data_IF_550354592416
#
_entry.id   IF_550354592416
#
_cell.length_a   1.000
_cell.length_b   1.000
_cell.length_c   1.000
_cell.angle_alpha   90.00
_cell.angle_beta   90.00
_cell.angle_gamma   90.00
#
_symmetry.space_group_name_H-M   'P 1'
#
loop_
_entity.id
_entity.type
_entity.pdbx_description
1 polymer ?
#
# COMPACT_ATOMS: atom_id res chain seq x y z
N UNK A 1 4.46 -22.23 -21.49
CA UNK A 1 2.96 -21.90 -21.00
C UNK A 1 2.91 -20.40 -21.15
N UNK A 2 2.51 -19.21 -21.73
CA UNK A 2 2.73 -18.18 -22.04
C UNK A 2 1.58 -17.91 -20.47
N UNK A 3 2.07 -17.08 -19.57
CA UNK A 3 1.54 -16.33 -18.53
C UNK A 3 0.81 -15.20 -19.32
N UNK A 4 -0.58 -16.05 -19.48
CA UNK A 4 -1.48 -14.43 -20.29
C UNK A 4 -2.29 -13.69 -19.01
N UNK A 5 -1.80 -14.00 -18.24
CA UNK A 5 -2.59 -12.89 -16.85
C UNK A 5 -2.05 -11.67 -16.97
N UNK A 6 -0.93 -11.39 -17.50
CA UNK A 6 -0.48 -10.01 -17.65
C UNK A 6 -0.35 -9.03 -19.10
N UNK A 7 -1.60 -9.55 -19.92
CA UNK A 7 -1.57 -9.08 -21.42
C UNK A 7 -2.92 -7.83 -20.98
N UNK A 8 -2.60 -6.98 -21.83
CA UNK A 8 -3.09 -5.37 -21.18
C UNK A 8 -4.67 -5.52 -20.77
N UNK A 9 -5.73 -5.93 -21.13
CA UNK A 9 -7.35 -5.71 -20.57
C UNK A 9 -7.12 -6.64 -19.49
N UNK A 10 -6.53 -7.81 -18.99
CA UNK A 10 -6.10 -8.75 -18.34
C UNK A 10 -6.03 -8.36 -17.06
N UNK A 11 -4.39 -7.44 -17.60
CA UNK A 11 -3.83 -6.80 -16.31
C UNK A 11 -4.42 -5.41 -15.45
N UNK A 12 -5.21 -4.62 -16.67
CA UNK A 12 -6.28 -3.75 -16.09
C UNK A 12 -7.19 -4.17 -14.88
N UNK A 13 -7.92 -5.08 -15.65
CA UNK A 13 -8.86 -6.36 -14.72
C UNK A 13 -8.36 -6.47 -13.67
N UNK A 14 -6.93 -7.12 -13.43
CA UNK A 14 -6.48 -7.38 -12.21
C UNK A 14 -6.09 -6.17 -11.29
N UNK A 15 -5.96 -5.03 -11.43
CA UNK A 15 -4.82 -4.21 -11.37
C UNK A 15 -6.51 -3.48 -10.37
N UNK A 16 -7.35 -3.00 -10.61
CA UNK A 16 -9.37 -2.78 -9.81
C UNK A 16 -8.79 -3.83 -9.03
N UNK A 17 -9.19 -5.40 -9.58
CA UNK A 17 -10.00 -6.34 -8.20
C UNK A 17 -8.26 -6.16 -6.93
N UNK A 18 -7.34 -5.66 -7.07
CA UNK A 18 -6.17 -5.70 -6.10
C UNK A 18 -6.02 -4.38 -5.74
N UNK A 19 -6.67 -3.29 -6.30
CA UNK A 19 -7.81 -2.09 -5.94
C UNK A 19 -8.63 -2.38 -4.78
N UNK A 20 -9.67 -3.30 -5.17
CA UNK A 20 -11.01 -3.37 -4.13
C UNK A 20 -10.84 -4.02 -2.97
N UNK A 21 -9.48 -5.35 -3.19
CA UNK A 21 -8.90 -5.43 -1.79
C UNK A 21 -8.61 -5.04 -1.00
N UNK A 22 -7.32 -3.80 -1.62
CA UNK A 22 -6.94 -2.88 -0.61
C UNK A 22 -7.62 -2.16 -0.28
N UNK A 23 -8.76 -1.54 -0.73
CA UNK A 23 -9.67 -0.88 0.18
C UNK A 23 -10.41 -1.69 1.11
N UNK A 24 -10.75 -2.70 1.23
CA UNK A 24 -11.35 -3.23 1.95
C UNK A 24 -10.53 -3.65 2.55
N UNK A 25 -8.96 -4.05 2.92
CA UNK A 25 -7.77 -4.13 4.18
C UNK A 25 -7.74 -2.59 4.82
N UNK A 26 -7.60 -1.76 3.81
CA UNK A 26 -7.94 -0.17 4.91
C UNK A 26 -8.98 0.09 5.17
N UNK A 27 -9.72 -0.50 4.88
CA UNK A 27 -11.69 -0.03 6.29
C UNK A 27 -11.42 -1.09 7.58
N UNK A 28 -10.72 -2.32 6.83
CA UNK A 28 -10.87 -3.35 8.49
C UNK A 28 -10.28 -3.41 8.86
N UNK A 29 -8.74 -2.72 8.68
CA UNK A 29 -7.68 -2.46 10.02
C UNK A 29 -8.04 -1.57 10.47
N UNK A 30 -8.38 -0.52 10.08
CA UNK A 30 -8.88 0.47 10.97
C UNK A 30 -9.48 0.35 12.37
N UNK A 31 -10.20 -0.28 13.15
CA UNK A 31 -11.05 -0.63 14.13
C UNK A 31 -9.63 -1.40 15.32
N UNK A 32 -9.31 -2.25 14.68
CA UNK A 32 -8.34 -3.03 15.32
C UNK A 32 -6.73 -2.47 15.85
N UNK A 33 -6.73 -1.25 15.14
CA UNK A 33 -5.68 -0.41 15.51
C UNK A 33 -5.26 0.88 15.91
N UNK A 34 -6.95 1.29 15.76
CA UNK A 34 -7.35 2.10 17.00
C UNK A 34 -7.61 1.49 18.57
N UNK A 35 -7.99 0.10 18.82
CA UNK A 35 -7.80 -0.58 19.83
C UNK A 35 -6.59 -0.35 20.25
N UNK A 36 -5.06 -0.77 19.25
CA UNK A 36 -4.17 -0.98 19.86
C UNK A 36 -2.87 -0.17 20.08
N UNK A 37 -3.82 1.27 18.86
CA UNK A 37 -2.65 2.29 18.89
C UNK A 37 -3.58 3.88 19.76
N UNK A 38 -3.95 3.96 21.07
CA UNK A 38 -5.47 4.89 21.51
C UNK A 38 -4.85 6.38 20.90
N UNK A 39 -3.06 6.35 20.59
CA UNK A 39 -2.59 7.90 19.57
C UNK A 39 -3.28 8.03 18.48
N UNK A 40 -3.54 6.82 17.73
CA UNK A 40 -4.27 7.05 16.31
C UNK A 40 -5.10 7.21 16.54
N UNK A 41 -6.44 7.09 17.39
CA UNK A 41 -7.63 7.59 17.76
C UNK A 41 -7.66 8.98 17.48
N UNK A 42 -6.71 9.83 18.29
CA UNK A 42 -6.98 11.32 18.30
C UNK A 42 -6.24 11.76 17.35
N UNK A 43 -4.99 11.20 16.77
CA UNK A 43 -4.63 11.77 14.77
C UNK A 43 -5.83 11.81 13.95
N UNK A 44 -6.51 10.36 14.04
CA UNK A 44 -7.67 10.70 12.97
C UNK A 44 -8.97 10.98 13.52
N UNK A 45 -9.41 11.58 14.73
CA UNK A 45 -10.24 12.14 15.03
C UNK A 45 -9.81 13.91 14.31
N UNK A 46 -8.73 14.45 14.55
CA UNK A 46 -8.38 15.55 13.67
C UNK A 46 -8.18 15.46 12.41
N UNK A 47 -7.95 14.54 11.74
CA UNK A 47 -7.58 14.49 10.48
C UNK A 47 -8.57 13.98 9.28
N UNK A 48 -9.65 13.39 9.71
CA UNK A 48 -10.95 12.30 9.22
C UNK A 48 -10.23 10.79 8.89
N UNK A 49 -11.48 10.50 8.74
CA UNK A 49 -10.69 8.59 8.55
C UNK A 49 -10.75 8.57 6.91
N UNK A 50 -11.35 9.94 6.06
CA UNK A 50 -10.78 9.76 4.76
C UNK A 50 -9.28 9.34 4.30
N UNK A 51 -8.39 10.42 5.64
CA UNK A 51 -7.19 10.39 4.88
C UNK A 51 -7.00 8.76 5.29
N UNK A 52 -7.25 7.80 6.55
CA UNK A 52 -6.85 6.72 6.70
C UNK A 52 -6.64 6.18 5.52
N UNK A 53 -8.48 6.01 5.13
CA UNK A 53 -8.74 5.15 3.80
C UNK A 53 -7.97 5.68 2.57
N UNK A 54 -7.89 6.88 2.54
CA UNK A 54 -6.67 7.09 1.07
C UNK A 54 -5.19 6.19 0.98
N UNK A 55 -4.52 6.54 2.00
CA UNK A 55 -3.55 6.29 2.66
C UNK A 55 -3.08 4.48 2.80
N UNK A 56 -3.80 4.27 3.27
CA UNK A 56 -4.08 2.85 3.71
C UNK A 56 -4.35 1.77 2.64
N UNK A 57 -5.24 2.23 1.56
CA UNK A 57 -5.42 1.66 0.65
C UNK A 57 -4.49 1.79 -0.50
N UNK A 58 -3.82 2.78 -0.77
CA UNK A 58 -2.47 3.28 -1.66
C UNK A 58 -1.42 1.91 -1.18
N UNK A 59 -1.16 2.07 0.29
CA UNK A 59 -0.14 1.47 0.76
C UNK A 59 -0.30 0.25 0.71
N UNK A 60 -1.82 -0.74 1.14
CA UNK A 60 -2.36 -2.15 0.52
C UNK A 60 -2.06 -2.61 -1.09
N UNK A 61 -2.26 -1.53 -1.79
CA UNK A 61 -2.03 -1.69 -3.06
C UNK A 61 -0.34 -1.85 -3.49
N UNK A 62 0.74 -1.11 -3.21
CA UNK A 62 1.82 -1.00 -2.84
C UNK A 62 2.17 -2.29 -2.23
N UNK A 63 2.17 -3.09 -1.19
CA UNK A 63 2.40 -4.43 -0.85
C UNK A 63 1.58 -5.40 -1.54
N UNK A 64 0.54 -5.57 -2.15
CA UNK A 64 0.25 -6.43 -2.75
C UNK A 64 1.36 -6.49 -4.26
N UNK A 65 1.74 -5.59 -4.98
CA UNK A 65 2.78 -5.23 -6.03
C UNK A 65 4.10 -5.94 -5.48
N UNK A 66 4.47 -5.51 -4.07
CA UNK A 66 5.96 -5.63 -3.58
C UNK A 66 5.57 -7.73 -3.81
N UNK A 67 4.78 -8.02 -3.17
CA UNK A 67 4.52 -9.37 -3.00
C UNK A 67 4.61 -10.23 -4.40
N UNK A 68 3.59 -9.54 -5.60
CA UNK A 68 3.63 -9.79 -6.87
C UNK A 68 5.06 -9.89 -7.51
N UNK A 69 5.75 -9.13 -7.06
CA UNK A 69 7.05 -8.68 -7.95
C UNK A 69 8.10 -9.95 -8.61
N UNK A 70 7.64 -11.01 -7.02
CA UNK A 70 8.53 -12.57 -7.74
C UNK A 70 7.88 -13.21 -8.40
N UNK A 71 6.70 -13.12 -8.73
CA UNK A 71 5.64 -14.12 -9.54
C UNK A 71 5.23 -13.43 -11.07
N UNK A 72 5.65 -11.91 -11.47
CA UNK A 72 5.30 -11.27 -12.17
C UNK A 72 6.45 -11.37 -13.02
N UNK A 73 6.55 -11.77 -14.48
CA UNK A 73 7.83 -11.69 -15.38
C UNK A 73 8.52 -10.55 -14.97
N UNK A 74 10.12 -10.44 -15.33
CA UNK A 74 10.90 -9.27 -15.29
C UNK A 74 10.10 -7.87 -16.16
N UNK A 75 10.19 -8.49 -17.16
CA UNK A 75 9.39 -7.37 -18.24
C UNK A 75 8.33 -7.31 -18.35
N UNK A 76 7.34 -7.69 -17.41
CA UNK A 76 5.98 -7.30 -17.30
C UNK A 76 5.76 -6.23 -16.22
N UNK A 77 6.67 -6.18 -15.43
CA UNK A 77 6.82 -5.29 -14.08
C UNK A 77 6.09 -3.98 -14.12
N UNK A 78 6.69 -3.31 -15.24
CA UNK A 78 6.57 -1.98 -15.54
C UNK A 78 5.53 -1.59 -15.77
N UNK A 79 4.91 -2.30 -16.76
CA UNK A 79 3.45 -2.44 -17.42
C UNK A 79 2.37 -2.84 -16.29
N UNK A 80 2.60 -3.67 -15.56
CA UNK A 80 1.78 -3.90 -14.21
C UNK A 80 1.97 -2.53 -13.26
N UNK A 81 2.77 -2.05 -13.13
CA UNK A 81 2.90 -0.69 -12.24
C UNK A 81 2.40 0.48 -12.79
N UNK A 82 2.27 0.52 -14.42
CA UNK A 82 1.73 1.20 -14.71
C UNK A 82 0.22 0.95 -14.87
N UNK A 83 -0.71 -0.40 -15.40
CA UNK A 83 -1.58 -0.46 -14.89
C UNK A 83 -2.42 -0.06 -13.37
N UNK A 84 -1.30 -0.69 -12.61
CA UNK A 84 -1.91 -0.46 -10.83
C UNK A 84 -1.68 1.53 -10.71
N UNK A 85 -1.19 2.24 -11.06
CA UNK A 85 -0.92 3.42 -11.09
C UNK A 85 -2.20 4.55 -11.26
N UNK A 86 -2.59 3.86 -12.76
CA UNK A 86 -3.74 4.30 -13.56
C UNK A 86 -4.88 4.33 -12.83
N UNK A 87 -5.39 2.65 -12.39
CA UNK A 87 -6.46 2.30 -11.56
C UNK A 87 -6.84 2.94 -10.26
N UNK A 88 -5.56 3.39 -9.62
CA UNK A 88 -5.23 4.38 -8.22
C UNK A 88 -5.78 5.49 -8.42
N UNK A 89 -4.90 6.51 -9.80
CA UNK A 89 -5.76 7.74 -10.40
C UNK A 89 -7.09 7.67 -10.88
N UNK A 90 -7.73 6.71 -11.46
CA UNK A 90 -8.91 6.59 -11.54
C UNK A 90 -9.86 6.63 -10.26
N UNK A 91 -9.30 5.79 -9.07
CA UNK A 91 -10.48 5.66 -8.20
C UNK A 91 -9.97 7.07 -7.12
N UNK A 92 -8.89 8.05 -7.33
CA UNK A 92 -8.72 8.97 -6.38
C UNK A 92 -7.80 9.56 -7.44
N UNK A 93 -7.90 11.19 -7.98
CA UNK A 93 -7.22 11.94 -8.46
C UNK A 93 -5.54 12.10 -8.11
N UNK A 94 -5.34 11.94 -6.89
CA UNK A 94 -3.96 11.60 -6.41
C UNK A 94 -3.58 10.45 -6.00
N UNK A 95 -4.27 9.26 -6.44
CA UNK A 95 -3.40 7.84 -6.14
C UNK A 95 -2.07 7.49 -6.98
N UNK A 96 -1.76 7.97 -8.22
CA UNK A 96 -0.53 7.79 -8.98
C UNK A 96 0.54 8.77 -8.12
N UNK A 97 0.31 10.20 -7.61
CA UNK A 97 1.20 10.47 -6.86
C UNK A 97 1.60 10.01 -5.37
N UNK A 98 0.52 9.32 -4.79
CA UNK A 98 0.79 8.46 -3.54
C UNK A 98 1.80 7.36 -3.91
N UNK A 99 0.51 6.48 -4.59
CA UNK A 99 1.77 5.17 -5.22
C UNK A 99 3.44 5.83 -5.76
N UNK A 100 3.45 6.69 -5.96
CA UNK A 100 4.87 6.88 -6.81
C UNK A 100 5.69 7.69 -5.50
N UNK A 101 5.36 8.22 -4.83
CA UNK A 101 5.85 8.61 -3.17
C UNK A 101 6.10 7.26 -2.42
N UNK A 102 5.14 6.42 -2.42
CA UNK A 102 5.56 5.35 -1.10
C UNK A 102 6.55 4.58 -1.97
N UNK A 103 6.52 4.39 -3.07
CA UNK A 103 7.69 2.86 -4.07
C UNK A 103 8.92 3.82 -3.85
N UNK A 104 9.09 5.02 -3.83
CA UNK A 104 10.64 6.30 -3.66
C UNK A 104 10.75 5.73 -1.85
N UNK A 105 10.02 6.56 -1.17
CA UNK A 105 10.38 6.01 -0.29
C UNK A 105 10.54 4.48 0.35
N UNK A 106 9.83 3.65 0.16
CA UNK A 106 9.87 2.37 0.39
C UNK A 106 11.82 1.82 0.09
N UNK A 107 11.49 2.28 -1.62
CA UNK A 107 13.36 1.83 -2.15
C UNK A 107 13.84 2.34 -1.27
N UNK A 108 13.98 3.96 -1.07
CA UNK A 108 14.75 4.66 -0.21
C UNK A 108 15.33 4.11 1.35
N UNK A 109 14.31 3.28 2.22
CA UNK A 109 14.16 2.93 3.19
C UNK A 109 14.71 1.16 3.10
N UNK A 110 14.51 0.31 1.93
CA UNK A 110 15.49 -0.20 1.97
C UNK A 110 16.77 -0.51 1.79
N UNK A 111 16.97 0.54 1.04
CA UNK A 111 18.77 1.14 0.80
C UNK A 111 19.51 1.81 2.19
N UNK A 112 18.17 1.97 3.17
CA UNK A 112 18.96 2.24 4.27
C UNK A 112 18.49 0.89 5.32
N UNK A 113 18.47 -0.17 5.06
CA UNK A 113 18.71 -1.40 5.86
C UNK A 113 17.11 -1.71 6.19
N UNK A 114 16.22 -1.13 6.00
CA UNK A 114 14.54 -1.30 6.13
C UNK A 114 14.20 -2.38 5.54
N UNK A 115 13.03 -3.44 6.27
CA UNK A 115 12.40 -4.17 5.32
C UNK A 115 10.97 -3.44 4.95
N UNK A 116 10.13 -4.07 3.81
CA UNK A 116 9.72 -3.31 2.99
C UNK A 116 8.22 -3.35 3.89
N UNK A 117 7.28 -3.98 4.50
CA UNK A 117 6.55 -3.76 5.24
C UNK A 117 6.53 -2.84 6.32
N UNK A 118 8.10 -3.00 7.03
CA UNK A 118 8.03 -1.59 7.95
C UNK A 118 8.05 -0.48 7.46
N UNK A 119 8.65 -0.26 5.99
CA UNK A 119 8.74 1.60 5.37
C UNK A 119 7.23 1.59 4.62
N UNK A 120 6.20 0.43 4.77
CA UNK A 120 4.62 0.46 4.12
C UNK A 120 4.47 1.60 5.37
N UNK A 121 4.69 0.68 6.12
CA UNK A 121 3.43 1.19 7.51
C UNK A 121 4.11 2.76 7.83
N UNK A 122 5.45 2.57 8.05
CA UNK A 122 6.07 4.24 8.38
C UNK A 122 5.69 5.41 7.15
N UNK A 123 5.64 4.93 5.86
CA UNK A 123 4.90 5.70 4.86
C UNK A 123 3.51 6.25 5.44
N UNK A 124 2.69 5.23 5.77
CA UNK A 124 1.02 5.04 6.35
C UNK A 124 1.15 6.65 7.11
N UNK A 125 2.16 6.19 8.49
CA UNK A 125 2.11 7.08 9.19
C UNK A 125 2.53 8.07 9.26
N UNK A 126 3.57 8.57 8.65
CA UNK A 126 4.04 9.69 7.89
C UNK A 126 3.07 10.66 7.17
N UNK A 127 2.24 10.54 5.97
CA UNK A 127 1.26 10.47 4.94
C UNK A 127 0.24 10.93 6.56
N UNK A 128 -0.22 10.10 7.28
CA UNK A 128 -2.14 10.52 7.94
C UNK A 128 -1.00 11.86 9.07
N UNK A 129 -0.06 12.11 9.23
CA UNK A 129 0.66 12.41 10.96
C UNK A 129 0.55 13.84 10.26
N UNK A 130 1.40 14.18 8.99
CA UNK A 130 2.03 14.83 8.83
C UNK A 130 3.64 15.27 8.76
N UNK A 131 3.93 14.60 9.41
CA UNK A 131 5.41 14.71 9.83
C UNK A 131 6.38 13.20 10.11
N UNK A 132 7.76 13.12 9.80
CA UNK A 132 8.31 12.66 9.75
C UNK A 132 8.17 11.26 11.10
N UNK A 133 8.26 9.83 10.43
CA UNK A 133 7.76 9.27 11.79
C UNK A 133 9.12 9.58 12.61
N UNK A 134 9.08 8.97 13.70
CA UNK A 134 10.56 9.20 15.07
C UNK A 134 10.62 6.98 14.65
N UNK A 135 11.56 6.76 15.14
CA UNK A 135 12.02 5.60 15.40
C UNK A 135 11.13 4.47 16.06
N UNK A 136 10.51 5.31 17.39
CA UNK A 136 9.00 3.89 17.59
C UNK A 136 8.07 4.42 16.58
N UNK A 137 7.92 5.04 16.21
CA UNK A 137 6.92 5.03 14.72
C UNK A 137 7.33 4.22 13.71
N UNK A 138 8.45 3.67 13.28
CA UNK A 138 8.90 2.52 12.37
C UNK A 138 8.63 1.25 13.47
N UNK A 139 8.27 1.25 14.44
CA UNK A 139 8.02 -0.19 14.99
C UNK A 139 6.50 -0.48 15.04
N UNK A 140 5.77 1.13 14.85
CA UNK A 140 4.31 0.83 14.23
C UNK A 140 3.99 0.50 13.25
N UNK A 141 4.98 1.43 12.71
CA UNK A 141 4.93 0.80 10.99
C UNK A 141 5.24 -0.50 10.94
N UNK A 142 5.83 -1.34 11.16
CA UNK A 142 6.17 -2.50 11.28
C UNK A 142 4.76 -3.39 11.52
N UNK A 143 3.96 -3.20 11.83
CA UNK A 143 2.55 -4.00 12.74
C UNK A 143 1.49 -3.36 11.24
N UNK A 144 1.25 -1.94 10.98
CA UNK A 144 0.37 -1.53 10.46
C UNK A 144 0.64 -2.44 8.38
N UNK A 145 2.38 -2.38 8.43
CA UNK A 145 2.74 -2.66 6.82
C UNK A 145 2.69 -4.30 6.52
N UNK A 146 2.41 -5.51 8.09
CA UNK A 146 2.67 -6.51 8.10
C UNK A 146 1.09 -6.84 7.79
N UNK A 147 0.06 -5.87 8.11
CA UNK A 147 -1.05 -6.59 8.34
C UNK A 147 -1.59 -6.39 6.54
N UNK A 148 -1.09 -5.66 5.80
CA UNK A 148 -1.17 -5.04 4.27
C UNK A 148 -0.32 -6.40 3.43
N UNK A 149 0.70 -6.51 4.08
CA UNK A 149 1.36 -7.37 3.15
C UNK A 149 0.61 -9.16 3.32
N UNK A 150 0.20 -9.11 4.69
CA UNK A 150 -0.85 -10.31 5.03
C UNK A 150 -1.94 -10.57 4.23
N UNK A 151 -2.38 -9.17 4.36
CA UNK A 151 -3.91 -9.32 3.71
C UNK A 151 -4.11 -9.00 1.86
N UNK A 152 -2.92 -8.96 1.71
CA UNK A 152 -2.50 -8.73 0.20
C UNK A 152 -2.27 -10.29 -0.34
N UNK A 153 -1.81 -10.63 0.32
CA UNK A 153 -1.38 -12.39 0.14
C UNK A 153 -2.41 -13.06 -0.89
N UNK A 154 -1.54 -13.60 -2.03
CA UNK A 154 -2.49 -14.33 -3.31
C UNK A 154 -3.48 -13.00 -4.14
N UNK A 155 -3.61 -11.95 -4.35
CA UNK A 155 -4.20 -10.78 -4.38
C UNK A 155 -4.01 -10.83 -5.97
N UNK A 156 -3.05 -11.13 -6.31
CA UNK A 156 -1.99 -11.49 -7.43
C UNK A 156 -2.47 -12.98 -7.98
N UNK A 157 -3.08 -13.60 -7.57
CA UNK A 157 -3.21 -15.31 -7.82
C UNK A 157 -4.83 -15.50 -8.43
#
# INVERSE_FOLDING_TARGET
>A
MENRMFAGTKRRKRARQVLAVGEVAATSSLVPLIDRFPEMTELLKRKGTATWDFFCTVAAVGSGMYLAYRAIPHGEVPATEKAVARVLNEWDGQGYEAYSDLHRFVARSIKGGSKAEVAVGAWVMWNIKGAEPTKREFEFGAVIGSMFFDSMAGAWE
#
